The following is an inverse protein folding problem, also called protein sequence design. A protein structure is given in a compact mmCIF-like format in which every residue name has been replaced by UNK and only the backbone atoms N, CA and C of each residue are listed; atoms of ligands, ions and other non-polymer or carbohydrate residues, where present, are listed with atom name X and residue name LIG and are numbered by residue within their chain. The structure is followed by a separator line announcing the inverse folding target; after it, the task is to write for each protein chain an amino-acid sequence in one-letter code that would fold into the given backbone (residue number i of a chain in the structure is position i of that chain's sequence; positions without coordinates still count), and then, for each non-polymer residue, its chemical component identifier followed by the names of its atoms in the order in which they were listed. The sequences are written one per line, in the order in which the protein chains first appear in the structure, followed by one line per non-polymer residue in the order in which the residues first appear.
data_IF_820326680102
#
_entry.id   IF_820326680102
#
_cell.length_a   1.000
_cell.length_b   1.000
_cell.length_c   1.000
_cell.angle_alpha   90.00
_cell.angle_beta   90.00
_cell.angle_gamma   90.00
#
_symmetry.space_group_name_H-M   'P 1'
#
loop_
_entity.id
_entity.type
_entity.pdbx_description
1 polymer ?
#
# COMPACT_ATOMS: atom_id res chain seq x y z
N UNK A 1 10.67 -13.59 -7.57
CA UNK A 1 9.97 -12.76 -7.25
C UNK A 1 11.29 -11.39 -7.01
N UNK A 2 10.59 -10.18 -7.48
CA UNK A 2 11.42 -8.75 -6.72
C UNK A 2 11.36 -8.50 -5.38
N UNK A 3 11.70 -7.81 -4.69
CA UNK A 3 11.47 -7.01 -3.88
C UNK A 3 11.45 -5.88 -3.84
N UNK A 4 10.51 -5.29 -2.86
CA UNK A 4 10.27 -3.72 -2.87
C UNK A 4 10.50 -3.39 -1.56
N UNK A 5 12.11 -1.95 -1.08
CA UNK A 5 11.86 -1.54 0.01
C UNK A 5 11.42 -0.45 -0.41
N UNK A 6 10.28 -0.59 0.63
CA UNK A 6 9.72 0.96 0.97
C UNK A 6 9.74 1.73 2.56
N UNK A 7 10.02 3.26 2.63
CA UNK A 7 10.31 3.68 3.32
C UNK A 7 8.81 4.38 4.06
N UNK A 8 8.08 4.08 4.71
CA UNK A 8 7.07 4.39 5.93
C UNK A 8 7.81 5.14 7.13
N UNK A 9 6.80 5.78 7.70
CA UNK A 9 6.64 6.10 9.40
C UNK A 9 6.29 5.43 9.71
N UNK A 10 6.92 4.81 11.33
CA UNK A 10 6.64 3.55 11.81
C UNK A 10 5.19 3.58 12.47
N UNK A 11 4.91 4.63 12.74
CA UNK A 11 3.44 5.10 13.30
C UNK A 11 1.91 4.71 12.15
N UNK A 12 2.53 5.00 10.87
CA UNK A 12 1.96 4.87 9.69
C UNK A 12 1.79 3.13 9.52
N UNK A 13 3.29 2.78 9.48
CA UNK A 13 3.67 1.27 9.42
C UNK A 13 2.59 0.48 10.73
N UNK A 14 2.40 0.72 11.85
CA UNK A 14 1.47 -0.19 12.79
C UNK A 14 0.42 0.09 12.89
N UNK A 15 -0.18 1.49 12.30
CA UNK A 15 -1.58 1.32 11.93
C UNK A 15 -2.45 0.91 10.73
N UNK A 16 -0.96 0.52 10.01
CA UNK A 16 -1.77 -0.10 8.65
C UNK A 16 -1.51 -1.58 8.98
N UNK A 17 -0.11 -1.85 9.28
CA UNK A 17 -0.47 -3.09 10.17
C UNK A 17 -1.47 -3.57 11.07
N UNK A 18 -2.18 -3.02 11.51
CA UNK A 18 -2.93 -3.50 12.88
C UNK A 18 -4.57 -3.09 11.60
N UNK A 19 -5.01 -2.74 11.14
CA UNK A 19 -6.05 -2.27 10.11
C UNK A 19 -5.96 -3.74 9.31
N UNK A 20 -4.81 -3.78 8.68
CA UNK A 20 -4.54 -5.06 7.79
C UNK A 20 -4.88 -6.12 8.28
N UNK A 21 -4.40 -6.96 9.57
CA UNK A 21 -4.67 -7.67 10.59
C UNK A 21 -5.79 -7.55 10.63
N UNK A 22 -6.56 -7.17 10.97
CA UNK A 22 -8.09 -6.81 11.36
C UNK A 22 -9.09 -7.01 9.68
N UNK A 23 -8.37 -7.19 8.85
CA UNK A 23 -8.90 -7.64 7.68
C UNK A 23 -8.63 -8.72 7.24
N UNK A 24 -7.78 -9.14 8.41
CA UNK A 24 -7.22 -10.84 7.48
C UNK A 24 -6.29 -10.64 5.97
N UNK A 25 -6.23 -9.68 5.84
CA UNK A 25 -4.96 -9.19 4.50
C UNK A 25 -3.39 -8.84 5.50
N UNK A 26 -2.47 -9.84 4.76
CA UNK A 26 -1.34 -9.48 4.49
C UNK A 26 -0.95 -8.35 4.17
N UNK A 27 -0.17 -7.38 4.50
CA UNK A 27 0.84 -6.28 3.78
C UNK A 27 1.09 -6.60 2.65
N UNK A 28 2.08 -7.62 2.42
CA UNK A 28 2.37 -8.42 0.64
C UNK A 28 1.19 -8.01 -0.33
N UNK A 29 0.63 -8.79 0.57
CA UNK A 29 -1.02 -9.03 -1.01
C UNK A 29 -1.55 -7.78 -1.00
N UNK A 30 -2.28 -6.79 0.07
CA UNK A 30 -2.19 -5.38 0.28
C UNK A 30 -2.03 -4.28 -0.96
N UNK A 31 -0.22 -4.36 -0.66
CA UNK A 31 0.93 -3.72 -1.91
C UNK A 31 0.70 -4.37 -2.88
N UNK A 32 0.61 -5.46 -3.36
CA UNK A 32 0.52 -6.49 -4.70
C UNK A 32 -1.08 -5.92 -5.28
N UNK A 33 -2.13 -6.29 -4.36
CA UNK A 33 -3.35 -5.51 -5.41
C UNK A 33 -3.21 -3.91 -5.71
N UNK A 34 -2.56 -3.07 -4.67
CA UNK A 34 -2.34 -1.81 -5.08
C UNK A 34 -1.27 -1.42 -6.45
N UNK A 35 -0.39 -2.46 -6.72
CA UNK A 35 0.74 -2.30 -7.65
C UNK A 35 0.02 -3.02 -8.79
N UNK A 36 -1.16 -4.14 -8.86
CA UNK A 36 -1.69 -4.56 -10.14
C UNK A 36 -2.59 -3.71 -10.26
N UNK A 37 -3.13 -2.48 -9.29
CA UNK A 37 -4.47 -1.86 -10.12
C UNK A 37 -3.82 -0.69 -10.25
N UNK A 38 -2.68 -0.08 -10.23
CA UNK A 38 -1.86 0.82 -10.46
C UNK A 38 -1.35 0.66 -12.02
N UNK A 39 -1.29 -0.95 -12.14
CA UNK A 39 -0.85 -1.29 -13.36
C UNK A 39 -1.55 -1.67 -14.50
N UNK A 40 -2.96 -1.89 -14.23
CA UNK A 40 -4.11 -1.83 -15.28
C UNK A 40 -4.77 -0.76 -15.63
N UNK A 41 -4.71 0.19 -14.27
CA UNK A 41 -5.70 1.04 -14.38
C UNK A 41 -4.73 2.59 -14.98
N UNK A 42 -3.34 2.67 -14.95
CA UNK A 42 -2.39 3.34 -14.66
C UNK A 42 -2.87 4.26 -14.28
N UNK A 43 -3.27 4.60 -12.76
CA UNK A 43 -3.55 5.47 -11.90
C UNK A 43 -3.83 4.97 -10.58
N UNK A 44 -3.18 5.66 -9.78
CA UNK A 44 -3.31 5.42 -8.12
C UNK A 44 -4.51 5.98 -7.84
N UNK A 45 -5.32 4.45 -7.11
CA UNK A 45 -6.67 4.76 -6.74
C UNK A 45 -6.90 5.53 -5.32
N UNK A 46 -6.24 6.56 -5.62
CA UNK A 46 -6.25 7.67 -4.04
C UNK A 46 -5.94 9.08 -5.00
N UNK A 47 -6.77 10.21 -5.06
CA UNK A 47 -6.36 11.56 -5.44
C UNK A 47 -4.60 11.92 -4.93
N UNK A 48 -3.63 12.09 -5.51
CA UNK A 48 -2.57 12.63 -4.99
C UNK A 48 -2.89 14.08 -4.33
N UNK A 49 -3.31 14.39 -3.69
CA UNK A 49 -3.11 15.95 -2.67
C UNK A 49 -1.78 15.92 -2.59
N UNK A 50 -1.03 15.96 -3.25
CA UNK A 50 0.46 16.36 -3.02
C UNK A 50 0.29 17.83 -3.92
N UNK A 51 -0.22 18.62 -3.04
CA UNK A 51 -0.11 20.35 -3.31
C UNK A 51 1.35 20.25 -2.77
N UNK A 52 2.14 20.91 -3.88
CA UNK A 52 3.64 21.16 -3.95
C UNK A 52 3.88 22.71 -3.43
#
# INVERSE_FOLDING_TARGET
MGTINIRIDDDLKTRSYAALEKMGVTPSDALRLMLEYIADNERLPFKQTFTQ
#
